data_IF_945505860211
#
_entry.id   IF_945505860211
#
_cell.length_a   1.000
_cell.length_b   1.000
_cell.length_c   1.000
_cell.angle_alpha   90.00
_cell.angle_beta   90.00
_cell.angle_gamma   90.00
#
_symmetry.space_group_name_H-M   'P 1'
#
loop_
_entity.id
_entity.type
_entity.pdbx_description
1 polymer ?
#
# COMPACT_ATOMS: atom_id res chain seq x y z
N UNK A 1 -5.59 0.84 5.05
CA UNK A 1 -3.87 0.75 4.30
C UNK A 1 -4.24 -0.87 3.89
N UNK A 2 -3.95 -0.89 2.43
CA UNK A 2 -4.18 -1.80 1.39
C UNK A 2 -2.50 -2.84 0.95
N UNK A 3 -2.49 -3.88 1.77
CA UNK A 3 -1.50 -4.95 1.51
C UNK A 3 -1.50 -5.97 0.67
N UNK A 4 -0.96 -6.35 -0.29
CA UNK A 4 -0.72 -7.50 -1.51
C UNK A 4 0.77 -7.72 -1.66
N UNK A 5 0.85 -9.11 -1.86
CA UNK A 5 2.07 -9.96 -1.95
C UNK A 5 2.29 -10.22 -3.42
N UNK A 6 3.58 -9.87 -3.81
CA UNK A 6 4.31 -9.92 -5.49
C UNK A 6 3.60 -11.12 -6.56
N UNK A 7 3.33 -11.81 -5.34
CA UNK A 7 2.87 -13.17 -6.29
C UNK A 7 1.87 -14.63 -4.66
N UNK A 8 1.83 -15.04 -5.65
CA UNK A 8 0.84 -16.47 -4.86
C UNK A 8 1.89 -16.76 -3.80
N UNK A 9 3.17 -17.03 -4.23
CA UNK A 9 4.05 -18.08 -3.40
C UNK A 9 4.57 -16.99 -2.13
N UNK A 10 4.60 -15.98 -2.62
CA UNK A 10 4.64 -14.82 -1.54
C UNK A 10 3.74 -14.59 -0.59
N UNK A 11 1.82 -14.69 -0.74
CA UNK A 11 1.01 -14.68 -0.28
C UNK A 11 1.15 -16.06 0.69
N UNK A 12 1.64 -17.14 0.53
CA UNK A 12 1.31 -18.48 0.51
C UNK A 12 2.71 -18.23 2.21
N UNK A 13 3.36 -17.97 1.57
CA UNK A 13 4.66 -17.69 2.72
C UNK A 13 4.16 -17.04 3.76
N UNK A 14 3.94 -15.71 3.55
CA UNK A 14 3.20 -14.54 4.12
C UNK A 14 1.96 -15.58 5.50
N UNK A 15 1.35 -15.78 4.59
CA UNK A 15 0.16 -16.63 5.53
C UNK A 15 0.72 -17.63 6.45
N UNK A 16 1.29 -18.72 5.95
CA UNK A 16 2.28 -19.55 6.73
C UNK A 16 2.98 -19.02 7.83
N UNK A 17 3.55 -17.33 7.55
CA UNK A 17 4.27 -16.53 8.93
C UNK A 17 3.45 -15.92 9.49
N UNK A 18 2.40 -15.94 9.62
CA UNK A 18 1.21 -15.18 10.55
C UNK A 18 1.13 -14.01 10.26
N UNK A 19 1.82 -13.75 9.02
CA UNK A 19 2.02 -11.77 8.64
C UNK A 19 0.28 -11.39 8.33
N UNK A 20 -0.28 -12.28 7.44
CA UNK A 20 -1.59 -11.75 6.83
C UNK A 20 -2.55 -11.53 8.38
N UNK A 21 -2.26 -12.09 9.27
CA UNK A 21 -3.03 -12.33 10.55
C UNK A 21 -3.01 -10.96 10.89
N UNK A 22 -1.42 -10.99 11.17
CA UNK A 22 -1.07 -9.05 11.80
C UNK A 22 -1.46 -8.06 10.71
N UNK A 23 -1.99 -8.52 9.74
CA UNK A 23 -2.04 -6.97 8.92
C UNK A 23 -3.43 -7.17 8.90
N UNK A 24 -4.02 -7.85 8.94
CA UNK A 24 -5.99 -7.71 9.27
C UNK A 24 -6.18 -7.44 10.12
N UNK A 25 -5.42 -7.78 11.40
CA UNK A 25 -5.78 -7.10 13.17
C UNK A 25 -5.44 -6.00 13.06
N UNK A 26 -4.44 -5.17 12.29
CA UNK A 26 -4.09 -3.72 12.34
C UNK A 26 -5.61 -3.13 10.98
N UNK A 27 -6.04 -3.92 11.20
CA UNK A 27 -7.11 -3.38 10.21
C UNK A 27 -6.87 -2.83 8.24
N UNK A 28 -5.11 -3.30 8.16
CA UNK A 28 -5.42 -3.66 6.32
C UNK A 28 -6.51 -4.58 5.95
N UNK A 29 -6.43 -3.91 4.56
CA UNK A 29 -7.49 -4.79 3.20
C UNK A 29 -6.26 -5.99 2.59
N UNK A 30 -5.90 -6.93 3.55
CA UNK A 30 -5.08 -7.65 2.33
C UNK A 30 -5.60 -8.45 1.34
N UNK A 31 -4.97 -8.32 0.17
CA UNK A 31 -5.58 -8.71 -1.41
C UNK A 31 -4.84 -10.13 -1.68
N UNK A 32 -5.63 -10.45 -2.80
CA UNK A 32 -5.12 -11.35 -3.31
C UNK A 32 -4.20 -11.03 -4.18
N UNK A 33 -2.66 -11.78 -4.73
CA UNK A 33 -1.75 -11.34 -5.49
C UNK A 33 -1.96 -10.69 -6.52
N UNK A 34 -1.98 -9.43 -6.84
CA UNK A 34 -1.97 -8.83 -8.62
C UNK A 34 -1.17 -7.79 -8.74
N UNK A 35 -1.12 -6.89 -9.67
CA UNK A 35 -0.65 -5.60 -10.07
C UNK A 35 -2.01 -4.56 -9.22
N UNK A 36 -3.06 -5.44 -9.23
CA UNK A 36 -4.56 -4.25 -9.20
C UNK A 36 -4.04 -2.81 -9.13
N UNK A 37 -3.59 -2.35 -7.75
CA UNK A 37 -3.75 -1.03 -7.61
C UNK A 37 -2.83 -0.22 -8.10
N UNK A 38 -1.89 -0.69 -8.78
CA UNK A 38 -1.19 0.07 -9.53
C UNK A 38 -1.03 0.94 -10.74
N UNK A 39 -2.16 0.70 -11.25
CA UNK A 39 -3.35 1.28 -12.59
C UNK A 39 -4.49 1.58 -12.62
N UNK A 40 -5.26 1.30 -11.15
CA UNK A 40 -6.53 1.01 -10.49
C UNK A 40 -7.44 0.48 -11.43
N UNK A 41 -6.62 -0.96 -12.27
CA UNK A 41 -7.63 -2.11 -12.91
C UNK A 41 -8.53 -2.36 -11.69
N UNK A 42 -8.43 -2.77 -11.11
CA UNK A 42 -9.09 -3.60 -9.95
C UNK A 42 -9.26 -3.37 -8.60
N UNK A 43 -8.61 -1.92 -8.05
CA UNK A 43 -8.87 -1.81 -6.89
C UNK A 43 -8.15 -0.83 -6.53
N UNK A 44 -8.49 0.15 -5.42
CA UNK A 44 -7.63 1.00 -4.69
C UNK A 44 -7.45 2.66 -5.71
N UNK A 45 -9.18 2.67 -6.68
CA UNK A 45 -9.45 4.25 -7.83
C UNK A 45 -8.86 5.28 -6.09
N UNK A 46 -7.69 6.28 -6.40
CA UNK A 46 -8.38 7.32 -5.72
C UNK A 46 -9.01 8.37 -6.33
N UNK A 47 -9.49 9.06 -5.70
CA UNK A 47 -11.02 9.92 -6.25
C UNK A 47 -10.07 11.35 -6.36
N UNK A 48 -10.81 12.65 -6.70
CA UNK A 48 -9.82 14.01 -7.20
C UNK A 48 -9.35 14.35 -5.65
N UNK A 49 -7.81 14.83 -5.73
CA UNK A 49 -7.71 15.23 -4.17
C UNK A 49 -7.52 14.71 -3.02
N UNK A 50 -8.14 13.31 -3.62
CA UNK A 50 -7.09 12.35 -2.44
C UNK A 50 -5.30 12.32 -2.52
N UNK A 51 -4.78 11.99 -1.91
CA UNK A 51 -3.39 11.61 -1.70
C UNK A 51 -2.97 10.13 -1.11
N UNK A 52 -1.97 9.52 -2.00
CA UNK A 52 -1.81 7.71 -1.70
C UNK A 52 -0.76 7.97 -1.79
N UNK A 53 0.18 7.15 -0.46
CA UNK A 53 1.58 6.55 -0.35
C UNK A 53 1.70 5.42 -0.77
N UNK A 54 2.84 5.06 -1.78
CA UNK A 54 2.74 3.62 -2.06
C UNK A 54 3.97 3.41 -2.55
N UNK A 55 3.82 1.72 -2.53
CA UNK A 55 5.55 1.16 -2.48
C UNK A 55 5.89 0.59 -3.67
N UNK A 56 4.96 1.26 -5.42
CA UNK A 56 4.99 1.00 -6.49
C UNK A 56 6.52 1.75 -6.80
N UNK A 57 6.17 1.47 -8.55
CA UNK A 57 7.60 2.77 -9.04
C UNK A 57 7.11 3.81 -9.87
N UNK A 58 6.10 4.00 -9.59
CA UNK A 58 5.35 4.77 -10.59
C UNK A 58 4.72 5.22 -9.88
N UNK A 59 4.54 7.23 -10.24
CA UNK A 59 3.50 7.60 -9.78
C UNK A 59 3.18 9.11 -10.78
N UNK A 60 2.90 8.66 -12.66
CA UNK A 60 2.23 9.85 -12.68
C UNK A 60 0.76 10.34 -12.61
N UNK A 61 0.63 11.60 -13.11
CA UNK A 61 -0.37 11.79 -12.63
C UNK A 61 -1.81 10.92 -13.71
N UNK A 62 -2.67 10.72 -13.18
CA UNK A 62 -3.66 9.52 -13.49
C UNK A 62 -3.40 8.36 -13.16
N UNK A 63 -2.19 7.84 -12.55
CA UNK A 63 -2.05 6.36 -12.52
C UNK A 63 -2.98 5.89 -11.99
N UNK A 64 -3.50 5.99 -10.51
CA UNK A 64 -4.26 5.63 -9.95
C UNK A 64 -5.54 5.93 -9.46
N UNK A 65 -6.35 6.19 -10.54
CA UNK A 65 -7.89 6.79 -10.78
C UNK A 65 -7.55 8.27 -11.25
N UNK A 66 -7.95 9.50 -10.87
CA UNK A 66 -8.08 10.61 -11.03
C UNK A 66 -7.18 11.16 -11.41
N UNK A 67 -7.01 12.30 -12.35
CA UNK A 67 -5.56 13.07 -12.62
C UNK A 67 -5.72 13.90 -11.30
N UNK A 68 -6.23 14.38 -10.93
CA UNK A 68 -6.38 15.13 -9.48
C UNK A 68 -5.75 14.98 -8.27
N UNK A 69 -5.39 13.10 -8.36
CA UNK A 69 -5.21 12.49 -7.26
C UNK A 69 -3.21 12.24 -7.13
N UNK A 70 -3.01 12.51 -6.09
CA UNK A 70 -1.39 12.86 -6.11
C UNK A 70 -1.05 11.24 -5.40
N UNK A 71 -0.19 10.83 -5.64
CA UNK A 71 0.66 9.47 -5.86
C UNK A 71 2.16 10.29 -4.86
N UNK A 72 2.61 9.42 -4.05
CA UNK A 72 3.98 9.83 -3.45
C UNK A 72 4.35 8.15 -3.57
N UNK A 73 6.30 7.91 -3.66
CA UNK A 73 6.58 6.71 -3.88
C UNK A 73 7.15 6.56 -2.55
N UNK A 74 7.38 5.81 -2.05
CA UNK A 74 8.17 5.37 -1.11
C UNK A 74 8.60 4.20 -0.63
N UNK A 75 9.63 3.38 0.41
CA UNK A 75 9.51 2.11 0.75
C UNK A 75 8.76 1.43 1.57
N UNK A 76 8.59 0.11 1.83
CA UNK A 76 7.79 -0.27 2.97
C UNK A 76 7.31 0.30 4.34
N UNK A 77 8.75 0.64 4.83
CA UNK A 77 9.16 1.26 6.09
C UNK A 77 8.38 2.29 6.35
N UNK A 78 8.38 3.26 5.54
CA UNK A 78 8.25 4.60 5.39
C UNK A 78 7.05 4.65 5.15
N UNK A 79 6.41 3.68 4.41
CA UNK A 79 5.01 3.54 4.30
C UNK A 79 3.90 2.75 5.07
N UNK A 80 4.72 2.06 5.87
CA UNK A 80 3.82 1.24 7.66
C UNK A 80 4.53 2.66 8.36
N UNK A 81 5.16 2.81 8.23
CA UNK A 81 5.16 4.16 9.46
C UNK A 81 4.19 5.38 9.62
N UNK A 82 3.96 5.37 8.09
CA UNK A 82 2.78 6.73 7.25
C UNK A 82 1.43 6.17 8.21
N UNK A 83 1.29 4.68 7.60
CA UNK A 83 0.12 4.30 7.84
C UNK A 83 -0.20 4.13 9.49
N UNK A 84 0.63 3.83 10.17
CA UNK A 84 0.14 3.98 11.61
C UNK A 84 -0.28 5.91 12.18
N UNK A 85 1.24 6.68 11.77
CA UNK A 85 0.89 7.99 11.92
C UNK A 85 -0.46 8.84 11.15
N UNK A 86 -1.05 8.14 10.23
CA UNK A 86 -1.82 8.97 9.10
C UNK A 86 -1.40 10.06 8.19
N UNK A 87 -0.07 10.56 8.67
CA UNK A 87 0.16 11.16 7.77
C UNK A 87 1.81 10.69 7.16
N UNK A 88 2.62 11.02 5.98
CA UNK A 88 3.46 11.28 5.45
C UNK A 88 5.02 11.20 6.96
N UNK A 89 5.72 10.22 7.08
CA UNK A 89 6.55 10.14 8.71
C UNK A 89 7.80 9.25 8.09
N UNK A 90 8.70 9.92 8.81
CA UNK A 90 10.21 9.05 8.83
C UNK A 90 10.10 7.92 9.92
N UNK A 91 10.01 6.99 9.22
CA UNK A 91 10.02 5.43 9.77
C UNK A 91 10.66 5.70 11.26
N UNK A 92 11.89 6.50 11.69
CA UNK A 92 12.54 6.45 12.29
C UNK A 92 11.85 6.96 13.74
N UNK A 93 10.92 8.01 13.40
CA UNK A 93 10.48 8.65 14.62
C UNK A 93 9.18 7.69 15.21
N UNK A 94 9.12 6.58 14.33
CA UNK A 94 7.62 5.69 15.02
C UNK A 94 8.40 4.15 15.50
N UNK A 95 10.16 4.34 15.02
CA UNK A 95 10.99 3.29 16.14
C UNK A 95 11.19 2.03 15.31
N UNK A 96 10.21 2.24 13.92
CA UNK A 96 11.15 1.04 12.90
C UNK A 96 12.35 1.37 12.34
#
# INVERSE_FOLDING_TARGET
MIVMATSRDIYAHAERAGLVRVFTEARAIVTNSTCGTCDDRSMGALAAGEVCLATQNRNYKGRMGSYDAEVYLSSPETAAASAIIGHITDPWEVGV
#
